data_IF_415139263094
#
_entry.id   IF_415139263094
#
_cell.length_a   1.000
_cell.length_b   1.000
_cell.length_c   1.000
_cell.angle_alpha   90.00
_cell.angle_beta   90.00
_cell.angle_gamma   90.00
#
_symmetry.space_group_name_H-M   'P 1'
#
loop_
_entity.id
_entity.type
_entity.pdbx_description
1 polymer ?
#
# COMPACT_ATOMS: atom_id res chain seq x y z
N UNK A 1 -44.25 -8.55 -59.13
CA UNK A 1 -44.45 -9.38 -57.64
C UNK A 1 -45.59 -9.11 -57.36
N UNK A 2 -45.95 -10.20 -56.89
CA UNK A 2 -46.76 -10.27 -55.97
C UNK A 2 -47.37 -10.36 -54.83
N UNK A 3 -48.63 -9.74 -54.61
CA UNK A 3 -48.91 -8.73 -52.82
C UNK A 3 -48.57 -9.79 -51.86
N UNK A 4 -49.09 -11.32 -51.93
CA UNK A 4 -48.03 -12.04 -50.91
C UNK A 4 -47.01 -11.65 -50.39
N UNK A 5 -46.09 -11.96 -52.15
CA UNK A 5 -44.31 -11.97 -52.15
C UNK A 5 -44.14 -10.35 -51.26
N UNK A 6 -44.90 -9.24 -51.62
CA UNK A 6 -44.60 -7.97 -50.95
C UNK A 6 -44.88 -8.16 -49.26
N UNK A 7 -45.73 -8.87 -48.60
CA UNK A 7 -45.80 -8.89 -47.00
C UNK A 7 -44.66 -9.82 -46.77
N UNK A 8 -44.97 -10.79 -47.24
CA UNK A 8 -43.77 -11.64 -46.96
C UNK A 8 -42.02 -11.09 -46.59
N UNK A 9 -41.80 -10.07 -47.40
CA UNK A 9 -40.85 -9.64 -47.78
C UNK A 9 -40.59 -8.39 -46.55
N UNK A 10 -41.83 -7.60 -46.55
CA UNK A 10 -42.02 -6.45 -45.02
C UNK A 10 -42.18 -7.51 -43.79
N UNK A 11 -42.47 -8.36 -43.72
CA UNK A 11 -42.44 -9.06 -42.24
C UNK A 11 -40.81 -9.49 -42.27
N UNK A 12 -40.21 -10.20 -42.66
CA UNK A 12 -38.95 -10.10 -42.96
C UNK A 12 -37.95 -9.31 -42.69
N UNK A 13 -38.33 -8.03 -43.45
CA UNK A 13 -37.02 -7.11 -43.04
C UNK A 13 -37.86 -6.20 -41.73
N UNK A 14 -39.07 -6.49 -41.40
CA UNK A 14 -39.92 -6.06 -39.48
C UNK A 14 -38.84 -6.54 -38.90
N UNK A 15 -38.72 -8.56 -38.74
CA UNK A 15 -38.32 -9.15 -37.69
C UNK A 15 -36.90 -9.04 -37.96
N UNK A 16 -35.89 -8.46 -39.10
CA UNK A 16 -34.90 -7.96 -39.00
C UNK A 16 -34.49 -7.15 -38.29
N UNK A 17 -35.29 -6.42 -38.41
CA UNK A 17 -35.27 -4.46 -37.90
C UNK A 17 -35.35 -4.70 -36.35
N UNK A 18 -36.50 -5.47 -35.75
CA UNK A 18 -36.08 -5.79 -34.39
C UNK A 18 -35.20 -6.47 -33.69
N UNK A 19 -34.56 -7.51 -34.57
CA UNK A 19 -33.30 -8.10 -33.68
C UNK A 19 -32.35 -7.18 -33.55
N UNK A 20 -32.23 -6.36 -34.97
CA UNK A 20 -30.93 -5.54 -35.14
C UNK A 20 -31.29 -4.24 -33.69
N UNK A 21 -32.28 -3.83 -33.17
CA UNK A 21 -32.61 -2.97 -32.21
C UNK A 21 -32.36 -3.31 -30.32
N UNK A 22 -32.67 -4.95 -30.73
CA UNK A 22 -32.42 -5.80 -29.53
C UNK A 22 -30.86 -5.76 -29.57
N UNK A 23 -30.24 -5.98 -30.37
CA UNK A 23 -28.85 -5.80 -30.32
C UNK A 23 -27.82 -4.96 -30.03
N UNK A 24 -28.71 -3.50 -30.10
CA UNK A 24 -28.45 -2.47 -30.41
C UNK A 24 -28.64 -1.84 -28.66
N UNK A 25 -29.75 -2.20 -28.58
CA UNK A 25 -29.80 -1.94 -26.86
C UNK A 25 -28.97 -2.65 -25.73
N UNK A 26 -28.62 -3.74 -26.14
CA UNK A 26 -27.54 -4.93 -25.03
C UNK A 26 -25.81 -4.47 -25.66
N UNK A 27 -26.06 -3.56 -26.74
CA UNK A 27 -24.45 -2.99 -26.62
C UNK A 27 -24.80 -2.06 -25.92
N UNK A 28 -25.44 -1.02 -25.99
CA UNK A 28 -25.44 0.54 -25.28
C UNK A 28 -25.67 0.60 -24.02
N UNK A 29 -26.75 -0.99 -23.03
CA UNK A 29 -26.30 -1.33 -22.48
C UNK A 29 -25.46 -1.54 -21.06
N UNK A 30 -24.34 -1.83 -21.62
CA UNK A 30 -22.83 -2.67 -21.17
C UNK A 30 -22.05 -1.69 -21.48
N UNK A 31 -20.68 -1.93 -20.93
CA UNK A 31 -19.52 -1.30 -21.09
C UNK A 31 -18.02 -2.24 -21.00
N UNK A 32 -17.33 -1.99 -20.92
CA UNK A 32 -16.44 -2.84 -20.76
C UNK A 32 -15.49 -2.13 -19.52
N UNK A 33 -15.22 -2.86 -18.63
CA UNK A 33 -14.37 -3.17 -17.52
C UNK A 33 -12.77 -4.08 -17.71
N UNK A 34 -11.62 -3.30 -17.22
CA UNK A 34 -10.56 -3.94 -17.03
C UNK A 34 -10.22 -3.61 -15.67
N UNK A 35 -9.46 -4.91 -15.40
CA UNK A 35 -9.15 -5.13 -13.97
C UNK A 35 -7.68 -5.31 -14.11
N UNK A 36 -6.64 -4.52 -13.13
CA UNK A 36 -5.43 -4.63 -13.25
C UNK A 36 -4.90 -5.03 -12.18
N UNK A 37 -3.80 -5.65 -11.80
CA UNK A 37 -3.47 -6.88 -10.55
C UNK A 37 -2.18 -7.47 -10.62
N UNK A 38 -1.24 -7.37 -9.57
CA UNK A 38 -0.01 -8.13 -9.44
C UNK A 38 -0.35 -9.62 -8.87
N UNK A 39 -0.73 -10.47 -9.91
CA UNK A 39 -1.02 -11.94 -9.82
C UNK A 39 -0.33 -13.04 -8.77
N UNK A 40 1.03 -12.38 -9.05
CA UNK A 40 2.09 -12.49 -7.41
C UNK A 40 1.79 -12.39 -6.20
N UNK A 41 0.92 -11.35 -6.02
CA UNK A 41 0.42 -11.14 -4.92
C UNK A 41 -1.05 -11.35 -4.06
N UNK A 42 -1.90 -11.17 -5.27
CA UNK A 42 -3.73 -11.71 -4.78
C UNK A 42 -3.86 -13.41 -5.64
N UNK A 43 -4.12 -14.05 -4.91
CA UNK A 43 -4.37 -15.42 -4.87
C UNK A 43 -5.85 -15.93 -5.68
N UNK A 44 -7.01 -14.47 -5.55
CA UNK A 44 -7.83 -14.90 -6.38
C UNK A 44 -8.55 -13.44 -6.05
N UNK A 45 -9.12 -12.97 -7.44
CA UNK A 45 -9.81 -11.57 -7.16
C UNK A 45 -11.59 -12.06 -7.62
N UNK A 46 -11.93 -11.35 -6.79
CA UNK A 46 -13.64 -11.69 -7.09
C UNK A 46 -14.51 -10.56 -7.42
N UNK A 47 -15.49 -10.43 -8.81
CA UNK A 47 -16.26 -9.07 -8.66
C UNK A 47 -17.72 -10.03 -7.74
N UNK A 48 -18.56 -8.83 -6.97
CA UNK A 48 -19.35 -9.11 -7.15
C UNK A 48 -20.42 -7.87 -7.80
N UNK A 49 -22.10 -7.90 -7.67
CA UNK A 49 -22.61 -6.73 -7.96
C UNK A 49 -22.70 -5.97 -6.54
N UNK A 50 -22.57 -4.37 -6.44
CA UNK A 50 -22.46 -3.94 -5.53
C UNK A 50 -23.91 -3.10 -5.37
N UNK A 51 -24.09 -2.47 -4.40
CA UNK A 51 -25.09 -1.75 -3.94
C UNK A 51 -25.27 -0.83 -4.75
N UNK A 52 -27.09 -0.43 -5.29
CA UNK A 52 -27.68 0.28 -6.07
C UNK A 52 -27.32 2.22 -5.35
N UNK A 53 -25.83 2.45 -5.54
CA UNK A 53 -25.58 4.11 -5.54
C UNK A 53 -24.45 4.62 -6.59
N UNK A 54 -24.78 5.84 -6.00
CA UNK A 54 -23.72 6.84 -7.23
C UNK A 54 -22.75 6.99 -6.86
N UNK A 55 -22.27 6.94 -5.89
CA UNK A 55 -20.62 7.17 -5.14
C UNK A 55 -19.86 6.18 -4.79
N UNK A 56 -18.67 5.92 -5.46
CA UNK A 56 -18.15 4.60 -5.53
C UNK A 56 -17.52 4.16 -3.73
N UNK A 57 -17.66 5.17 -3.27
CA UNK A 57 -17.28 4.65 -1.78
C UNK A 57 -18.11 4.09 -0.97
N UNK A 58 -19.26 4.52 -1.33
CA UNK A 58 -20.76 4.00 -0.87
C UNK A 58 -21.07 2.80 -1.31
N UNK A 59 -20.46 2.08 -2.53
CA UNK A 59 -20.63 0.59 -2.95
C UNK A 59 -20.45 -0.15 -1.68
N UNK A 60 -21.61 -1.28 -1.56
CA UNK A 60 -21.30 -2.54 -0.60
C UNK A 60 -21.34 -3.66 -1.56
N UNK A 61 -20.75 -4.88 -1.08
CA UNK A 61 -20.93 -6.34 -2.00
C UNK A 61 -22.52 -6.38 -1.27
N UNK A 62 -23.23 -7.29 -2.83
CA UNK A 62 -24.22 -8.49 -2.26
C UNK A 62 -23.76 -9.65 -2.49
N UNK A 63 -24.52 -10.21 -2.15
CA UNK A 63 -24.34 -11.59 -2.36
C UNK A 63 -24.13 -12.60 -3.87
N UNK A 64 -24.82 -11.38 -4.58
CA UNK A 64 -24.53 -11.87 -5.88
C UNK A 64 -23.36 -11.71 -6.89
N UNK A 65 -22.19 -13.10 -6.96
CA UNK A 65 -20.99 -13.14 -7.71
C UNK A 65 -21.18 -12.73 -9.12
N UNK A 66 -20.70 -11.58 -9.90
CA UNK A 66 -20.69 -11.61 -11.31
C UNK A 66 -19.43 -12.20 -11.98
N UNK A 67 -18.52 -12.59 -11.58
CA UNK A 67 -17.12 -12.68 -11.90
C UNK A 67 -16.55 -13.69 -10.38
N UNK A 68 -15.76 -15.03 -10.38
CA UNK A 68 -15.43 -15.75 -9.74
C UNK A 68 -13.65 -15.77 -10.07
N UNK A 69 -13.18 -15.91 -11.14
CA UNK A 69 -12.20 -15.74 -11.26
C UNK A 69 -11.20 -14.23 -12.34
N UNK A 70 -11.15 -13.38 -12.11
CA UNK A 70 -11.00 -11.93 -12.32
C UNK A 70 -9.44 -12.28 -13.17
N UNK A 71 -8.78 -12.27 -14.53
CA UNK A 71 -8.01 -12.54 -14.97
C UNK A 71 -7.54 -11.09 -14.98
N UNK A 72 -6.28 -10.26 -14.78
CA UNK A 72 -5.66 -9.44 -14.79
C UNK A 72 -5.40 -8.58 -16.44
N UNK A 73 -5.75 -7.66 -16.43
CA UNK A 73 -5.82 -6.97 -17.51
C UNK A 73 -6.61 -7.54 -18.78
N UNK A 74 -7.54 -8.57 -18.68
CA UNK A 74 -8.43 -8.89 -19.40
C UNK A 74 -9.91 -8.12 -19.33
N UNK A 75 -10.05 -7.75 -20.63
CA UNK A 75 -11.78 -6.88 -20.71
C UNK A 75 -12.65 -7.44 -20.25
N UNK A 76 -13.94 -7.04 -19.62
CA UNK A 76 -14.84 -7.68 -18.94
C UNK A 76 -16.21 -6.87 -19.27
N UNK A 77 -17.08 -7.36 -20.22
CA UNK A 77 -18.14 -6.34 -21.41
C UNK A 77 -19.51 -6.97 -20.08
N UNK A 78 -19.67 -5.82 -19.45
CA UNK A 78 -20.49 -6.02 -18.42
C UNK A 78 -21.64 -4.90 -18.57
N UNK A 79 -22.82 -5.11 -17.78
CA UNK A 79 -23.96 -4.06 -17.43
C UNK A 79 -23.76 -2.67 -17.01
N UNK A 80 -23.76 -1.79 -17.43
CA UNK A 80 -23.89 -0.78 -16.77
C UNK A 80 -24.90 -0.46 -15.41
N UNK A 81 -23.80 -0.35 -14.30
CA UNK A 81 -24.32 -0.47 -12.93
C UNK A 81 -22.83 -0.85 -11.87
N UNK A 82 -23.15 -0.94 -10.74
CA UNK A 82 -22.27 -0.90 -9.48
C UNK A 82 -22.09 -2.43 -9.29
N UNK A 83 -21.25 -2.43 -8.96
CA UNK A 83 -19.90 -3.40 -8.74
C UNK A 83 -18.97 -3.46 -7.41
N UNK A 84 -18.12 -4.54 -6.87
CA UNK A 84 -17.75 -4.65 -5.54
C UNK A 84 -16.86 -6.00 -5.61
N UNK A 85 -15.61 -5.24 -5.75
CA UNK A 85 -14.11 -5.93 -5.95
C UNK A 85 -13.73 -6.86 -4.61
N UNK A 86 -13.30 -8.00 -4.63
CA UNK A 86 -12.94 -8.65 -3.07
C UNK A 86 -11.37 -9.13 -3.80
N UNK A 87 -10.68 -8.88 -3.48
CA UNK A 87 -8.94 -9.48 -3.73
C UNK A 87 -8.06 -10.08 -2.61
N UNK A 88 -8.21 -11.52 -2.40
CA UNK A 88 -7.78 -11.82 -1.45
C UNK A 88 -6.30 -12.34 -1.59
N UNK A 89 -5.72 -11.74 -0.50
CA UNK A 89 -4.20 -12.31 -0.90
C UNK A 89 -3.78 -13.58 -1.13
N UNK A 90 -2.48 -14.06 -1.59
CA UNK A 90 -1.94 -15.26 -1.45
C UNK A 90 -0.72 -15.08 -0.30
N UNK A 91 -1.07 -16.38 0.77
CA UNK A 91 -0.23 -16.81 1.62
C UNK A 91 -0.04 -15.65 2.75
N UNK A 92 -1.13 -14.86 3.07
CA UNK A 92 -1.45 -13.48 3.87
C UNK A 92 -0.39 -12.45 3.75
N UNK A 93 0.19 -12.00 2.51
CA UNK A 93 1.44 -11.46 2.55
C UNK A 93 1.06 -9.46 2.33
N UNK A 94 -0.50 -9.72 1.84
CA UNK A 94 -1.13 -8.35 1.54
C UNK A 94 -2.15 -7.97 2.05
N UNK A 95 -2.42 -7.13 2.57
CA UNK A 95 -3.86 -6.62 3.02
C UNK A 95 -4.96 -7.33 2.44
N UNK A 96 -5.98 -7.82 2.38
CA UNK A 96 -7.24 -7.52 1.83
C UNK A 96 -7.28 -6.43 1.49
N UNK A 97 -7.75 -6.60 0.14
CA UNK A 97 -7.90 -5.18 -0.51
C UNK A 97 -10.19 -5.34 -1.10
N UNK A 98 -10.59 -4.34 -0.77
CA UNK A 98 -12.22 -4.12 -1.09
C UNK A 98 -11.91 -2.89 -1.83
N UNK A 99 -12.88 -2.68 -2.78
CA UNK A 99 -13.01 -1.25 -3.88
C UNK A 99 -14.46 -1.80 -4.44
N UNK A 100 -15.15 -0.63 -4.23
CA UNK A 100 -16.45 -0.07 -4.95
C UNK A 100 -15.95 0.08 -6.38
N UNK A 101 -17.07 -0.11 -7.77
CA UNK A 101 -16.93 0.16 -8.77
C UNK A 101 -18.30 0.92 -9.51
N UNK A 102 -18.29 2.01 -9.67
CA UNK A 102 -19.37 2.38 -10.81
C UNK A 102 -19.06 2.22 -12.09
N UNK A 103 -19.29 1.60 -13.02
CA UNK A 103 -19.24 1.39 -14.27
C UNK A 103 -20.41 1.94 -15.14
N UNK A 104 -20.14 3.12 -15.98
CA UNK A 104 -21.08 4.37 -16.21
C UNK A 104 -21.15 3.98 -18.03
N UNK A 105 -20.94 5.15 -18.33
CA UNK A 105 -21.36 5.18 -19.96
C UNK A 105 -19.73 4.99 -20.45
N UNK A 106 -18.52 5.34 -20.20
CA UNK A 106 -17.26 5.28 -20.64
C UNK A 106 -16.36 3.50 -20.50
N UNK A 107 -15.81 3.04 -20.80
CA UNK A 107 -14.85 2.03 -20.59
C UNK A 107 -13.93 2.42 -19.48
N UNK A 108 -13.69 1.47 -18.89
CA UNK A 108 -13.40 1.90 -17.31
C UNK A 108 -12.53 0.50 -16.98
N UNK A 109 -10.83 1.40 -16.58
CA UNK A 109 -9.65 0.64 -16.20
C UNK A 109 -9.49 0.36 -14.76
N UNK A 110 -9.15 -0.12 -14.08
CA UNK A 110 -9.05 -0.30 -12.33
C UNK A 110 -7.89 -0.91 -12.13
N UNK A 111 -6.67 0.07 -11.80
CA UNK A 111 -6.02 -0.88 -10.82
C UNK A 111 -6.02 -0.87 -9.89
N UNK A 112 -5.33 -2.32 -9.24
CA UNK A 112 -5.51 -2.14 -7.39
C UNK A 112 -3.90 -2.80 -7.22
N UNK A 113 -3.69 -1.99 -6.21
CA UNK A 113 -2.27 -1.69 -5.43
C UNK A 113 -2.70 -2.19 -4.17
N UNK A 114 -1.36 -2.83 -3.87
CA UNK A 114 -1.31 -3.40 -2.63
C UNK A 114 -0.52 -2.91 -1.94
N UNK A 115 -0.61 -3.31 -0.19
CA UNK A 115 0.20 -2.64 0.76
C UNK A 115 0.57 -4.54 1.60
N UNK A 116 1.98 -4.61 2.10
CA UNK A 116 2.08 -5.62 2.92
C UNK A 116 1.58 -5.53 3.90
N UNK A 117 1.09 -7.00 4.76
CA UNK A 117 0.99 -6.75 5.83
C UNK A 117 1.90 -6.60 7.14
N UNK A 118 1.60 -6.11 8.17
CA UNK A 118 2.68 -5.89 9.35
C UNK A 118 3.51 -7.21 9.12
N UNK A 119 2.85 -8.22 9.42
CA UNK A 119 3.78 -9.72 9.56
C UNK A 119 4.77 -10.06 8.99
N UNK A 120 4.32 -9.63 7.42
CA UNK A 120 5.30 -10.00 6.20
C UNK A 120 6.59 -8.60 6.49
N UNK A 121 6.24 -7.58 6.62
CA UNK A 121 7.18 -6.21 6.74
C UNK A 121 8.05 -6.95 7.58
N UNK A 122 7.46 -7.37 9.13
CA UNK A 122 8.47 -8.15 10.02
C UNK A 122 9.43 -8.90 9.46
N UNK A 123 8.30 -10.13 9.17
CA UNK A 123 9.56 -11.52 7.92
C UNK A 123 10.68 -10.78 7.39
N UNK A 124 10.23 -9.82 6.79
CA UNK A 124 11.24 -9.15 5.72
C UNK A 124 12.17 -8.19 6.55
N UNK A 125 11.61 -7.37 7.80
CA UNK A 125 12.74 -6.88 8.67
C UNK A 125 13.78 -7.97 9.35
N UNK A 126 13.43 -8.94 9.47
CA UNK A 126 14.09 -10.28 10.28
C UNK A 126 15.43 -10.61 9.34
N UNK A 127 14.72 -11.00 7.77
CA UNK A 127 15.54 -11.50 6.95
C UNK A 127 16.60 -10.56 6.33
N UNK A 128 16.20 -9.03 6.13
CA UNK A 128 17.27 -7.96 5.58
C UNK A 128 17.94 -7.22 7.30
N UNK A 129 17.87 -7.64 8.10
CA UNK A 129 18.56 -7.12 9.26
C UNK A 129 20.32 -7.11 8.77
N UNK A 130 21.38 -7.99 8.48
CA UNK A 130 21.98 -8.44 8.55
C UNK A 130 22.26 -7.73 6.98
N UNK A 131 22.39 -6.88 6.04
CA UNK A 131 22.53 -6.15 5.17
C UNK A 131 22.14 -4.75 5.46
N UNK A 132 20.91 -4.63 6.13
CA UNK A 132 20.58 -2.85 6.74
C UNK A 132 21.85 -2.59 7.77
N UNK A 133 21.82 -3.41 8.77
CA UNK A 133 23.26 -3.06 9.60
C UNK A 133 24.51 -2.85 8.85
N UNK A 134 25.09 -3.70 8.32
CA UNK A 134 26.28 -3.62 7.23
C UNK A 134 25.82 -2.34 6.93
N UNK A 135 24.85 -2.04 5.73
CA UNK A 135 24.60 -0.90 5.06
C UNK A 135 24.92 0.69 5.95
N UNK A 136 24.18 0.33 6.93
CA UNK A 136 24.34 1.32 8.14
C UNK A 136 25.76 1.52 8.69
N UNK A 137 26.49 1.21 8.92
CA UNK A 137 27.32 1.13 9.24
C UNK A 137 28.87 1.12 8.55
N UNK A 138 28.83 0.84 7.37
CA UNK A 138 29.56 1.27 5.87
C UNK A 138 28.96 2.57 5.67
N UNK A 139 27.79 3.12 5.84
CA UNK A 139 27.76 4.43 5.59
C UNK A 139 28.56 5.47 5.95
N UNK A 140 29.01 5.06 7.25
CA UNK A 140 29.86 6.08 7.75
C UNK A 140 30.83 5.48 9.33
N UNK A 141 32.20 5.39 9.18
CA UNK A 141 32.90 5.12 10.32
C UNK A 141 32.94 5.52 11.52
N UNK A 142 32.25 6.44 11.85
CA UNK A 142 31.81 7.28 13.21
C UNK A 142 31.01 6.42 13.46
N UNK A 143 30.19 5.66 12.84
CA UNK A 143 28.46 5.26 13.37
C UNK A 143 28.73 3.88 14.14
N UNK A 144 29.65 2.89 13.53
CA UNK A 144 30.20 1.83 14.44
C UNK A 144 30.76 2.24 15.83
N UNK A 145 31.59 3.22 15.49
CA UNK A 145 32.61 3.52 17.02
C UNK A 145 31.25 3.95 17.64
N UNK A 146 30.28 4.93 17.78
CA UNK A 146 29.73 5.55 18.70
C UNK A 146 28.17 5.15 18.71
N UNK A 147 27.96 4.45 18.00
CA UNK A 147 26.21 4.38 17.95
C UNK A 147 25.98 2.22 17.77
N UNK A 148 25.17 2.14 18.69
CA UNK A 148 24.58 0.76 18.81
C UNK A 148 23.31 0.49 17.43
N UNK A 149 22.46 -0.19 16.89
CA UNK A 149 21.64 -0.35 16.38
C UNK A 149 20.62 -1.08 16.91
N UNK A 150 18.91 -0.38 17.46
CA UNK A 150 18.43 -0.93 18.68
C UNK A 150 17.17 -1.68 17.76
N UNK A 151 16.59 -1.10 16.71
CA UNK A 151 15.51 -0.91 16.42
C UNK A 151 15.49 -0.94 14.62
N UNK A 152 14.81 -2.07 14.30
CA UNK A 152 14.73 -1.39 12.78
C UNK A 152 13.51 -1.69 11.97
N UNK A 153 13.35 -1.22 10.57
CA UNK A 153 11.57 -1.81 10.53
C UNK A 153 11.77 -1.63 8.78
N UNK A 154 11.46 -2.49 7.79
CA UNK A 154 11.41 -2.48 6.28
C UNK A 154 9.87 -2.43 6.60
N UNK A 155 9.72 -0.89 5.65
CA UNK A 155 8.25 -0.24 5.53
C UNK A 155 7.72 -0.52 3.82
N UNK A 156 6.72 -0.05 3.24
CA UNK A 156 6.15 0.48 2.06
C UNK A 156 6.34 -1.36 1.42
N UNK A 157 6.89 -1.53 0.31
CA UNK A 157 6.95 -2.70 -0.27
C UNK A 157 7.51 -3.22 -0.34
N UNK A 158 8.50 -3.42 1.08
CA UNK A 158 9.99 -3.56 0.95
C UNK A 158 11.04 -3.16 0.27
N UNK A 159 10.82 -1.86 -0.28
CA UNK A 159 11.94 -0.99 -0.95
C UNK A 159 12.63 0.00 0.27
N UNK A 160 12.27 0.56 1.63
CA UNK A 160 12.51 1.07 2.05
C UNK A 160 12.52 0.78 3.73
N UNK A 161 13.35 1.23 4.40
CA UNK A 161 13.81 1.21 5.88
C UNK A 161 13.99 1.69 6.91
N UNK A 162 13.94 1.65 7.76
CA UNK A 162 14.19 2.64 9.04
C UNK A 162 15.01 2.12 10.22
N UNK A 163 16.22 3.06 11.27
CA UNK A 163 16.24 1.70 11.83
C UNK A 163 16.82 3.46 13.26
N UNK A 164 16.60 3.09 14.82
CA UNK A 164 17.22 3.58 15.44
C UNK A 164 19.11 3.65 15.78
N UNK A 165 19.78 4.31 15.72
CA UNK A 165 20.73 4.64 16.43
C UNK A 165 21.11 4.90 17.67
N UNK A 166 21.30 4.11 18.71
CA UNK A 166 21.49 4.88 20.18
C UNK A 166 22.86 4.92 20.30
N UNK A 167 23.32 5.82 20.91
CA UNK A 167 24.51 6.67 21.54
C UNK A 167 24.74 5.15 22.58
N UNK A 168 26.56 4.95 22.55
CA UNK A 168 27.31 3.81 23.28
C UNK A 168 28.27 4.42 23.96
N UNK A 169 28.63 5.58 23.58
CA UNK A 169 29.77 6.32 24.15
C UNK A 169 30.01 6.84 24.82
N UNK A 170 31.51 6.95 25.84
CA UNK A 170 31.33 7.61 27.27
C UNK A 170 30.34 8.55 27.66
N UNK A 171 30.50 8.37 28.72
CA UNK A 171 29.79 9.40 30.06
C UNK A 171 30.23 10.99 29.81
N UNK A 172 31.34 10.93 28.67
CA UNK A 172 31.38 12.87 28.73
C UNK A 172 31.80 13.11 27.41
N UNK A 173 31.12 12.22 26.58
CA UNK A 173 30.94 12.52 25.14
C UNK A 173 29.51 13.51 24.94
N UNK A 174 30.01 14.87 24.35
CA UNK A 174 28.73 15.79 24.00
C UNK A 174 27.54 15.66 23.28
N UNK A 175 27.40 14.86 22.11
CA UNK A 175 26.18 14.04 21.50
C UNK A 175 25.86 13.03 21.80
N UNK A 176 25.06 12.51 22.33
CA UNK A 176 24.14 11.79 23.29
C UNK A 176 23.18 11.57 22.52
N UNK A 177 22.79 11.95 21.49
CA UNK A 177 21.46 11.90 21.09
C UNK A 177 21.07 10.26 20.18
N UNK A 178 19.96 9.79 20.58
CA UNK A 178 19.21 9.09 18.96
C UNK A 178 19.14 9.61 17.88
N UNK A 179 20.06 8.78 17.28
CA UNK A 179 19.76 9.59 15.62
C UNK A 179 18.79 8.00 14.98
N UNK A 180 18.14 9.13 13.70
CA UNK A 180 17.27 7.88 12.59
C UNK A 180 17.88 8.01 11.67
N UNK A 181 18.10 6.92 10.87
CA UNK A 181 18.52 6.31 10.07
C UNK A 181 16.92 5.60 8.87
N UNK A 182 17.35 6.15 7.52
CA UNK A 182 16.57 5.94 6.79
C UNK A 182 16.89 5.51 5.56
N UNK A 183 16.98 3.80 5.03
CA UNK A 183 17.63 3.44 3.96
C UNK A 183 16.34 3.25 2.67
N UNK A 184 17.30 2.64 1.69
CA UNK A 184 16.41 2.83 0.70
C UNK A 184 16.86 1.65 -0.35
N UNK A 185 16.41 0.60 -0.91
CA UNK A 185 16.99 -0.48 -1.32
C UNK A 185 16.87 -0.28 -2.80
N UNK A 186 18.08 -0.55 -3.69
CA UNK A 186 18.94 0.32 -4.93
C UNK A 186 19.07 -1.08 -5.66
N UNK A 187 18.88 -1.59 -6.39
CA UNK A 187 19.68 -2.83 -7.25
C UNK A 187 19.49 -3.76 -6.26
N UNK A 188 18.87 -4.40 -5.09
CA UNK A 188 18.92 -5.33 -4.50
C UNK A 188 19.81 -4.86 -3.23
N UNK A 189 20.12 -3.85 -2.77
CA UNK A 189 21.25 -3.55 -2.27
C UNK A 189 20.72 -2.27 -1.56
N UNK A 190 20.60 -2.16 0.16
CA UNK A 190 20.28 -1.08 1.12
C UNK A 190 21.42 -0.05 1.28
N UNK A 191 20.82 0.74 1.28
CA UNK A 191 21.82 2.14 0.93
C UNK A 191 21.10 3.19 1.69
N UNK A 192 21.69 3.76 2.94
CA UNK A 192 21.69 5.10 3.18
C UNK A 192 21.48 6.07 2.87
N UNK A 193 19.63 6.66 2.56
CA UNK A 193 19.27 7.88 1.66
C UNK A 193 19.51 8.80 1.98
N UNK A 194 19.57 9.74 3.52
CA UNK A 194 19.69 10.37 4.07
C UNK A 194 21.08 9.95 5.50
N UNK A 195 21.91 11.55 5.93
CA UNK A 195 22.37 11.80 6.88
C UNK A 195 21.91 11.29 7.89
N UNK A 196 22.32 10.21 8.90
CA UNK A 196 21.50 10.06 10.28
C UNK A 196 20.85 11.86 11.45
N UNK A 197 20.27 11.48 11.61
CA UNK A 197 19.59 12.67 12.28
C UNK A 197 18.11 12.36 13.67
N UNK A 198 18.44 13.36 14.04
CA UNK A 198 17.49 13.13 15.66
C UNK A 198 16.04 13.19 15.09
N UNK A 199 15.81 14.01 14.07
CA UNK A 199 14.55 14.26 13.63
C UNK A 199 14.50 13.89 11.85
N UNK A 200 13.59 13.28 11.37
CA UNK A 200 13.94 13.57 9.96
C UNK A 200 12.70 14.79 9.41
N UNK A 201 12.41 15.19 8.18
CA UNK A 201 11.51 15.28 8.02
C UNK A 201 11.58 15.42 6.08
N UNK A 202 10.85 16.01 5.50
CA UNK A 202 10.81 15.66 3.83
C UNK A 202 11.56 16.92 3.40
N UNK A 203 12.21 17.86 4.10
CA UNK A 203 13.49 18.54 3.36
C UNK A 203 14.04 18.35 3.25
N UNK A 204 15.20 17.59 4.51
CA UNK A 204 16.26 16.65 4.63
C UNK A 204 16.42 15.23 3.99
N UNK A 205 15.44 14.12 3.73
CA UNK A 205 15.38 13.22 3.23
C UNK A 205 14.15 13.17 2.06
N UNK A 206 14.30 12.72 0.77
CA UNK A 206 13.75 12.37 0.27
C UNK A 206 13.23 10.93 0.31
N UNK A 207 12.24 10.75 0.84
CA UNK A 207 11.52 9.45 1.11
C UNK A 207 10.02 9.83 1.27
N UNK A 208 9.44 8.35 1.16
CA UNK A 208 7.92 8.27 1.61
C UNK A 208 7.33 8.90 2.66
N UNK A 209 6.51 9.67 2.59
CA UNK A 209 6.33 10.49 4.13
C UNK A 209 5.52 9.72 5.03
N UNK A 210 5.27 8.31 4.99
CA UNK A 210 4.92 7.41 5.69
C UNK A 210 5.95 7.13 6.47
N UNK A 211 7.24 6.65 5.15
CA UNK A 211 8.54 6.04 6.44
C UNK A 211 8.77 7.18 6.96
N UNK A 212 9.10 8.82 6.69
CA UNK A 212 9.80 9.61 7.62
C UNK A 212 9.22 9.71 8.74
N UNK A 213 7.63 9.42 8.76
CA UNK A 213 6.63 9.64 10.06
C UNK A 213 7.03 8.22 11.10
N UNK A 214 6.95 6.97 10.08
CA UNK A 214 7.27 5.95 11.12
C UNK A 214 8.43 6.06 11.33
N UNK A 215 10.13 6.40 11.04
CA UNK A 215 11.29 6.61 11.22
C UNK A 215 11.51 7.88 12.69
N UNK A 216 10.72 8.81 12.35
CA UNK A 216 10.26 9.72 13.97
C UNK A 216 9.50 9.04 14.99
N UNK A 217 8.79 8.17 14.77
CA UNK A 217 8.09 7.36 16.06
C UNK A 217 8.92 5.75 16.00
N UNK A 218 9.91 5.59 15.64
CA UNK A 218 10.54 4.08 15.80
C UNK A 218 11.11 4.45 17.05
N UNK A 219 10.80 2.93 17.74
CA UNK A 219 10.81 3.13 19.16
C UNK A 219 12.73 2.78 19.29
N UNK A 220 12.97 3.77 20.32
CA UNK A 220 14.11 4.32 21.08
C UNK A 220 14.60 4.10 22.40
N UNK A 221 13.31 3.16 22.85
CA UNK A 221 13.37 3.28 24.70
C UNK A 221 14.42 2.23 25.27
N UNK A 222 15.69 2.41 24.67
CA UNK A 222 16.50 1.70 25.63
C UNK A 222 18.19 2.98 26.26
N UNK A 223 17.39 4.49 26.25
CA UNK A 223 17.86 5.55 27.12
C UNK A 223 17.10 5.37 28.47
N UNK A 224 18.64 5.12 29.67
CA UNK A 224 18.36 5.50 30.77
C UNK A 224 18.33 6.74 30.80
N UNK A 225 17.29 7.59 31.69
CA UNK A 225 17.56 8.48 31.52
C UNK A 225 18.75 9.54 31.33
N UNK A 226 19.18 10.65 30.69
CA UNK A 226 20.06 11.72 30.63
C UNK A 226 21.30 11.79 31.48
N UNK A 227 20.60 12.03 32.74
CA UNK A 227 20.53 12.21 34.00
C UNK A 227 19.92 11.09 35.51
N UNK A 228 20.58 9.77 35.79
CA UNK A 228 20.23 9.13 36.88
C UNK A 228 20.03 9.97 37.88
N UNK A 229 20.54 10.67 38.20
CA UNK A 229 19.94 11.48 39.72
C UNK A 229 19.98 12.94 39.50
N UNK A 230 19.62 13.58 38.90
CA UNK A 230 18.86 14.61 38.53
C UNK A 230 17.63 14.49 39.06
N UNK A 231 17.23 14.71 40.36
CA UNK A 231 15.64 14.65 40.96
C UNK A 231 15.37 16.63 41.01
N UNK A 232 14.26 16.38 40.54
CA UNK A 232 13.88 17.77 39.99
C UNK A 232 12.90 18.24 41.46
N UNK A 233 12.95 17.52 42.62
CA UNK A 233 12.91 17.98 43.45
C UNK A 233 13.63 18.55 44.58
N UNK A 234 14.58 18.81 44.59
CA UNK A 234 15.46 19.73 45.14
C UNK A 234 14.87 20.95 46.01
N UNK A 235 13.83 20.52 46.82
CA UNK A 235 13.19 21.56 47.31
C UNK A 235 14.82 22.81 47.66
N UNK A 236 14.19 24.13 47.33
CA UNK A 236 15.35 24.99 47.90
C UNK A 236 15.31 24.92 49.21
N UNK A 237 16.49 25.26 49.45
CA UNK A 237 16.83 25.30 51.53
C UNK A 237 16.43 23.81 52.18
N UNK A 238 17.78 23.71 52.40
CA UNK A 238 18.52 23.50 53.97
C UNK A 238 19.96 23.04 53.70
N UNK A 239 20.51 23.70 54.47
CA UNK A 239 22.25 23.48 54.50
C UNK A 239 22.92 22.37 55.07
N UNK A 240 23.62 21.82 54.86
CA UNK A 240 24.41 20.94 55.09
C UNK A 240 25.02 20.76 56.53
N UNK A 241 24.59 19.81 57.69
CA UNK A 241 24.95 19.56 58.90
C UNK A 241 26.11 18.08 58.12
#
# INVERSE_FOLDING_TARGET
MTPKKKIIIIAAAFSAFTVLMIILAVITSRQYLTISFDSSKYSSVILYKGTDTKTENTIAPTKTVIEKSIQSGKEYFLPKGTYFLVAKSKDNIVSILQRGILLGSDKKSVSLDYKYTNSYLQKLTNENKKAIDSAILGSNSKISTFYTIKNEAVLEKGDWAIAALVFNGAGTDLNRDTLKVVLEKKDSKWVVKCKPMISISKYDCSAPQSTLNKANTIDITTQRPLMPNYNLNKKKGTPDV
#
